data_IF_130718614430
#
_entry.id   IF_130718614430
#
_cell.length_a   1.000
_cell.length_b   1.000
_cell.length_c   1.000
_cell.angle_alpha   90.00
_cell.angle_beta   90.00
_cell.angle_gamma   90.00
#
_symmetry.space_group_name_H-M   'P 1'
#
loop_
_entity.id
_entity.type
_entity.pdbx_description
1 polymer ?
#
# COMPACT_ATOMS: atom_id res chain seq x y z
N UNK A 1 -13.90 21.58 20.66
CA UNK A 1 -13.97 20.05 20.88
C UNK A 1 -13.39 19.69 21.46
N UNK A 2 -13.34 17.95 21.88
CA UNK A 2 -12.41 17.79 22.79
C UNK A 2 -12.18 16.41 21.40
N UNK A 3 -10.33 16.22 20.84
CA UNK A 3 -10.10 15.21 20.15
C UNK A 3 -9.29 14.55 20.79
N UNK A 4 -8.69 13.36 20.88
CA UNK A 4 -8.37 12.59 21.22
C UNK A 4 -7.68 11.15 20.69
N UNK A 5 -6.44 11.01 20.82
CA UNK A 5 -5.55 10.28 19.98
C UNK A 5 -5.92 8.93 20.48
N UNK A 6 -6.63 7.52 19.56
CA UNK A 6 -6.72 5.97 19.90
C UNK A 6 -6.07 5.71 20.60
N UNK A 7 -4.94 5.61 20.39
CA UNK A 7 -3.48 4.73 21.00
C UNK A 7 -3.23 5.66 22.36
N UNK A 8 -3.48 6.87 22.49
CA UNK A 8 -3.29 7.54 23.68
C UNK A 8 -4.04 8.55 24.18
N UNK A 9 -5.16 7.84 24.97
CA UNK A 9 -6.32 8.32 25.37
C UNK A 9 -5.91 9.40 26.11
N UNK A 10 -5.07 9.79 26.90
CA UNK A 10 -4.36 11.05 28.11
C UNK A 10 -4.24 12.09 27.39
N UNK A 11 -3.76 12.09 25.64
CA UNK A 11 -3.97 13.50 25.13
C UNK A 11 -5.42 14.00 24.37
N UNK A 12 -5.61 15.29 24.62
CA UNK A 12 -6.79 15.64 24.60
C UNK A 12 -6.40 17.04 23.89
N UNK A 13 -6.86 17.38 22.80
CA UNK A 13 -6.50 18.45 22.04
C UNK A 13 -8.03 19.06 22.05
N UNK A 14 -7.68 20.74 21.33
CA UNK A 14 -9.67 21.06 21.03
C UNK A 14 -9.15 21.47 19.65
N UNK A 15 -8.38 20.80 19.18
CA UNK A 15 -8.29 21.20 17.49
C UNK A 15 -8.07 20.12 16.70
N UNK A 16 -8.35 19.55 15.95
CA UNK A 16 -7.91 18.83 14.71
C UNK A 16 -6.42 19.05 14.59
N UNK A 17 -6.11 17.57 14.28
CA UNK A 17 -4.51 17.55 14.11
C UNK A 17 -3.79 15.90 14.45
N UNK A 18 -2.28 15.97 14.35
CA UNK A 18 -1.71 15.04 14.84
C UNK A 18 -1.46 14.56 16.01
N UNK A 19 -1.71 13.19 16.55
CA UNK A 19 -0.95 13.32 17.89
C UNK A 19 0.58 13.53 17.74
N UNK A 20 1.23 14.26 19.32
CA UNK A 20 2.30 14.47 19.32
C UNK A 20 3.26 12.81 19.74
N UNK A 21 2.61 12.45 20.22
CA UNK A 21 3.07 10.68 20.66
C UNK A 21 3.52 10.36 19.39
N UNK A 22 2.50 9.98 18.55
CA UNK A 22 2.38 8.49 17.55
C UNK A 22 2.61 9.12 16.52
N UNK A 23 1.98 10.35 16.04
CA UNK A 23 1.34 11.20 14.64
C UNK A 23 0.17 10.70 14.22
N UNK A 24 -0.45 9.86 14.55
CA UNK A 24 -1.93 9.51 14.02
C UNK A 24 -2.88 10.22 14.63
N UNK A 25 -4.01 10.44 13.43
CA UNK A 25 -4.86 11.67 13.09
C UNK A 25 -5.66 11.69 14.57
N UNK A 26 -5.76 12.72 15.20
CA UNK A 26 -6.73 12.37 16.25
C UNK A 26 -8.45 12.68 16.05
N UNK A 27 -9.20 12.00 16.84
CA UNK A 27 -10.15 11.94 16.57
C UNK A 27 -11.20 12.45 17.54
N UNK A 28 -12.54 12.83 17.13
CA UNK A 28 -13.26 13.56 18.52
C UNK A 28 -13.99 12.72 19.56
N UNK A 29 -13.55 12.94 20.57
CA UNK A 29 -13.97 12.17 21.81
C UNK A 29 -15.52 11.89 21.73
N UNK A 30 -16.39 12.83 21.11
CA UNK A 30 -17.72 12.79 21.08
C UNK A 30 -18.16 12.90 19.90
N UNK A 31 -19.09 11.51 19.09
CA UNK A 31 -19.63 11.38 17.87
C UNK A 31 -20.47 12.39 17.97
N UNK A 32 -20.32 13.25 17.03
CA UNK A 32 -21.55 13.97 16.70
C UNK A 32 -21.72 13.56 15.30
N UNK A 33 -23.14 13.73 15.02
CA UNK A 33 -23.49 12.52 14.07
C UNK A 33 -22.58 13.51 12.68
N UNK A 34 -22.39 12.37 11.84
CA UNK A 34 -22.00 12.43 10.54
C UNK A 34 -21.83 13.55 10.19
N UNK A 35 -20.56 14.25 10.41
CA UNK A 35 -20.18 15.46 9.40
C UNK A 35 -20.00 15.52 8.08
N UNK A 36 -19.97 16.31 7.08
CA UNK A 36 -19.66 16.29 5.88
C UNK A 36 -18.18 15.75 5.50
N UNK A 37 -17.53 16.13 6.50
CA UNK A 37 -15.82 15.63 6.52
C UNK A 37 -15.80 14.12 6.50
N UNK A 38 -16.48 13.63 7.81
CA UNK A 38 -16.21 12.32 7.68
C UNK A 38 -16.35 11.21 7.02
N UNK A 39 -17.39 12.13 6.05
CA UNK A 39 -18.51 11.47 4.50
C UNK A 39 -17.28 11.10 3.48
N UNK A 40 -16.49 12.49 3.54
CA UNK A 40 -15.69 13.24 2.84
C UNK A 40 -14.37 11.77 2.85
N UNK A 41 -13.75 11.55 3.62
CA UNK A 41 -12.65 10.73 4.21
C UNK A 41 -12.83 9.63 3.78
N UNK A 42 -14.45 8.95 4.70
CA UNK A 42 -14.84 7.76 4.09
C UNK A 42 -14.94 7.21 2.69
N UNK A 43 -15.68 8.76 2.14
CA UNK A 43 -15.34 8.35 0.09
C UNK A 43 -14.44 8.10 0.04
N UNK A 44 -13.43 9.31 0.06
CA UNK A 44 -12.16 8.97 -0.55
C UNK A 44 -11.17 7.69 -0.55
N UNK A 45 -11.54 6.96 1.02
CA UNK A 45 -10.83 6.19 1.16
C UNK A 45 -11.57 4.75 0.27
N UNK A 46 -12.86 4.62 0.49
CA UNK A 46 -13.32 3.86 -0.24
C UNK A 46 -13.17 4.06 -1.97
N UNK A 47 -13.12 4.86 -2.10
CA UNK A 47 -12.84 5.05 -3.95
C UNK A 47 -11.55 4.52 -4.25
N UNK A 48 -10.53 4.91 -3.32
CA UNK A 48 -8.93 4.12 -3.52
C UNK A 48 -9.10 2.60 -3.35
N UNK A 49 -9.87 2.24 -2.19
CA UNK A 49 -9.80 1.09 -2.07
C UNK A 49 -10.78 -0.18 -3.05
N UNK A 50 -11.83 0.83 -4.17
CA UNK A 50 -12.01 -0.35 -5.37
C UNK A 50 -11.44 0.07 -6.41
N UNK A 51 -10.64 1.70 -6.39
CA UNK A 51 -9.75 1.48 -7.27
C UNK A 51 -8.39 0.57 -7.52
N UNK A 52 -7.93 0.55 -6.51
CA UNK A 52 -6.81 -0.31 -5.79
C UNK A 52 -7.04 -1.96 -6.22
N UNK A 53 -8.65 -2.42 -5.77
CA UNK A 53 -8.83 -3.40 -5.65
C UNK A 53 -9.05 -4.00 -7.34
N UNK A 54 -9.56 -2.86 -8.02
CA UNK A 54 -10.02 -3.45 -9.83
C UNK A 54 -8.34 -3.19 -10.35
N UNK A 55 -7.41 -2.68 -10.29
CA UNK A 55 -6.38 -3.14 -10.89
C UNK A 55 -5.63 -3.74 -10.33
N UNK A 56 -5.80 -4.16 -8.87
CA UNK A 56 -5.14 -5.51 -9.01
C UNK A 56 -5.12 -7.04 -9.03
N UNK A 57 -7.06 -6.80 -9.36
CA UNK A 57 -7.75 -7.92 -9.74
C UNK A 57 -7.19 -8.99 -11.30
N UNK A 58 -6.52 -7.84 -12.29
CA UNK A 58 -6.01 -8.65 -13.46
C UNK A 58 -4.56 -8.94 -13.06
N UNK A 59 -4.07 -7.90 -11.98
CA UNK A 59 -2.25 -8.95 -11.63
C UNK A 59 -2.54 -9.76 -10.72
N UNK A 60 -3.48 -10.22 -9.93
CA UNK A 60 -3.36 -11.38 -9.37
C UNK A 60 -3.70 -12.31 -10.02
N UNK A 61 -4.72 -12.28 -11.02
CA UNK A 61 -5.57 -13.36 -12.25
C UNK A 61 -3.87 -13.71 -13.10
N UNK A 62 -3.09 -12.90 -13.61
CA UNK A 62 -2.15 -13.36 -14.23
C UNK A 62 -0.69 -13.57 -13.34
N UNK A 63 -1.01 -13.10 -12.15
CA UNK A 63 0.47 -13.70 -11.24
C UNK A 63 0.05 -15.54 -10.56
N UNK A 64 -1.50 -15.78 -10.88
CA UNK A 64 -2.08 -16.93 -10.46
C UNK A 64 -2.10 -17.87 -11.62
N UNK A 65 -2.25 -17.59 -12.81
CA UNK A 65 -2.56 -18.02 -14.28
C UNK A 65 -1.17 -19.39 -14.19
N UNK A 66 0.11 -19.16 -13.55
CA UNK A 66 0.86 -20.23 -13.63
C UNK A 66 0.58 -21.56 -13.09
N UNK A 67 -0.21 -21.57 -12.14
CA UNK A 67 -0.84 -22.73 -11.58
C UNK A 67 -1.78 -23.49 -12.40
N UNK A 68 -2.26 -23.31 -13.18
CA UNK A 68 -2.99 -23.67 -13.92
C UNK A 68 -2.55 -24.67 -15.48
N UNK A 69 -2.67 -25.71 -15.53
CA UNK A 69 -1.86 -26.96 -16.36
C UNK A 69 -2.33 -26.12 -18.06
N UNK A 70 -3.34 -25.60 -18.34
CA UNK A 70 -4.09 -24.65 -19.41
C UNK A 70 -3.62 -23.52 -19.41
N UNK A 71 -2.69 -22.75 -18.84
CA UNK A 71 -2.29 -21.45 -19.36
C UNK A 71 -2.01 -20.95 -20.61
N UNK A 72 -2.69 -20.43 -21.19
CA UNK A 72 -2.07 -19.50 -21.94
C UNK A 72 -0.96 -19.17 -22.44
N UNK A 73 0.25 -19.49 -22.91
CA UNK A 73 1.84 -19.14 -23.29
C UNK A 73 1.70 -17.64 -23.72
N UNK A 74 0.82 -16.67 -23.68
CA UNK A 74 1.50 -15.28 -23.38
C UNK A 74 1.08 -14.77 -22.21
N UNK A 75 0.62 -15.57 -21.03
CA UNK A 75 0.77 -15.14 -19.99
C UNK A 75 2.40 -15.44 -19.07
N UNK A 76 3.37 -16.36 -19.96
CA UNK A 76 4.69 -16.24 -20.20
C UNK A 76 5.53 -15.27 -20.70
N UNK A 77 4.57 -14.59 -21.64
CA UNK A 77 5.14 -13.44 -22.11
C UNK A 77 5.88 -12.48 -21.53
N UNK A 78 6.78 -11.54 -22.11
CA UNK A 78 7.58 -10.29 -21.58
C UNK A 78 6.49 -9.29 -21.73
N UNK A 79 5.59 -8.99 -22.32
CA UNK A 79 4.19 -8.27 -22.11
C UNK A 79 3.07 -8.72 -20.86
N UNK A 80 3.45 -9.55 -21.07
CA UNK A 80 2.47 -9.86 -19.06
C UNK A 80 3.08 -9.51 -17.72
N UNK A 81 4.93 -9.69 -18.23
CA UNK A 81 5.37 -8.44 -17.07
C UNK A 81 5.50 -7.40 -16.93
N UNK A 82 5.37 -6.61 -17.85
CA UNK A 82 5.30 -5.01 -18.41
C UNK A 82 3.57 -5.11 -17.97
N UNK A 83 2.72 -5.62 -18.47
CA UNK A 83 1.30 -5.37 -17.93
C UNK A 83 1.34 -5.44 -16.18
N UNK A 84 1.98 -6.27 -15.67
CA UNK A 84 1.74 -6.56 -13.68
C UNK A 84 2.25 -5.60 -13.71
N UNK A 85 4.01 -4.90 -13.83
CA UNK A 85 4.36 -4.06 -13.57
C UNK A 85 3.76 -3.05 -13.69
N UNK A 86 3.18 -2.29 -14.82
CA UNK A 86 2.40 -0.75 -14.90
C UNK A 86 1.58 -1.04 -14.30
N UNK A 87 0.39 -2.57 -13.99
CA UNK A 87 -0.92 -2.13 -13.37
C UNK A 87 -0.49 -1.85 -11.64
N UNK A 88 0.33 -2.58 -11.42
CA UNK A 88 1.23 -2.03 -9.59
C UNK A 88 1.42 -1.29 -9.44
N UNK A 89 2.24 -0.77 -10.21
CA UNK A 89 2.62 0.85 -9.91
C UNK A 89 1.91 1.84 -9.04
N UNK A 90 0.64 2.14 -10.08
CA UNK A 90 -0.26 3.02 -9.83
C UNK A 90 -0.82 2.32 -8.84
N UNK A 91 -1.22 1.19 -8.51
CA UNK A 91 -1.45 0.60 -6.64
C UNK A 91 -0.80 0.99 -5.54
N UNK A 92 0.51 0.94 -5.66
CA UNK A 92 1.62 0.93 -4.66
C UNK A 92 1.78 2.45 -4.69
N UNK A 93 1.84 3.23 -5.73
CA UNK A 93 1.74 4.48 -5.15
C UNK A 93 0.88 5.35 -5.43
N UNK A 94 -0.26 5.04 -5.64
CA UNK A 94 -1.29 5.88 -5.40
C UNK A 94 -2.30 5.23 -4.50
N UNK A 95 -2.56 4.55 -4.43
CA UNK A 95 -3.24 3.75 -3.42
C UNK A 95 -2.62 3.47 -1.73
N UNK A 96 -1.82 3.00 -1.89
CA UNK A 96 -0.86 2.90 -1.00
C UNK A 96 -0.22 4.52 -0.44
N UNK A 97 -0.20 5.01 -0.70
CA UNK A 97 0.49 6.42 -0.66
C UNK A 97 0.00 7.17 0.96
N UNK A 98 -0.74 6.83 1.52
CA UNK A 98 -1.29 7.16 2.77
C UNK A 98 -0.90 6.19 3.66
N UNK A 99 -0.75 5.25 3.66
CA UNK A 99 0.45 4.33 4.54
C UNK A 99 1.73 4.34 4.43
N UNK A 100 2.28 4.86 3.22
CA UNK A 100 3.50 5.23 3.10
C UNK A 100 3.91 6.46 4.40
N UNK A 101 3.01 7.45 4.14
CA UNK A 101 2.87 8.97 4.77
C UNK A 101 3.11 8.38 6.32
N UNK A 102 1.92 7.71 6.94
CA UNK A 102 2.02 7.47 8.37
C UNK A 102 2.94 6.28 8.73
N UNK A 103 3.25 5.76 8.15
CA UNK A 103 4.23 4.91 8.17
C UNK A 103 5.74 5.63 8.48
N UNK A 104 6.22 6.59 7.70
CA UNK A 104 7.37 7.40 7.82
C UNK A 104 7.11 7.97 9.18
N UNK A 105 5.85 8.99 9.36
CA UNK A 105 5.30 9.82 10.53
C UNK A 105 5.72 8.66 11.92
N UNK A 106 5.50 6.68 12.09
CA UNK A 106 5.66 6.13 12.37
C UNK A 106 7.22 5.68 13.11
N UNK A 107 8.23 5.63 12.11
CA UNK A 107 9.35 5.61 11.91
C UNK A 107 10.00 6.57 13.26
N UNK A 108 9.83 8.20 12.24
CA UNK A 108 10.21 9.41 13.22
C UNK A 108 9.86 9.61 14.34
N UNK A 109 8.66 8.91 14.59
CA UNK A 109 8.26 9.54 15.83
C UNK A 109 8.74 7.64 16.77
N UNK A 110 9.35 7.09 16.41
CA UNK A 110 9.84 5.90 17.30
C UNK A 110 8.71 5.22 17.89
N UNK A 111 7.16 5.07 16.98
CA UNK A 111 6.61 4.21 17.55
C UNK A 111 5.90 3.58 16.65
N UNK A 112 6.72 2.39 16.52
CA UNK A 112 6.18 1.45 15.40
C UNK A 112 4.98 0.38 15.26
N UNK A 113 3.97 0.91 14.45
CA UNK A 113 3.16 0.65 14.15
C UNK A 113 2.41 -0.07 13.14
N UNK A 114 1.03 -0.94 12.69
CA UNK A 114 0.74 -1.55 11.41
C UNK A 114 1.38 -1.06 10.44
N UNK A 115 1.35 0.19 10.14
CA UNK A 115 1.30 0.84 9.19
C UNK A 115 2.65 0.73 8.65
N UNK A 116 3.84 1.07 9.58
CA UNK A 116 5.33 0.49 9.41
C UNK A 116 5.52 -0.46 8.51
N UNK A 117 5.18 -1.81 9.31
CA UNK A 117 4.62 -3.02 8.52
C UNK A 117 4.87 -2.99 6.89
N UNK A 118 3.15 -2.59 7.05
CA UNK A 118 2.73 -2.37 5.74
C UNK A 118 3.68 -1.88 4.71
N UNK A 119 4.23 -0.68 5.07
CA UNK A 119 4.81 0.06 4.07
C UNK A 119 6.15 -0.54 4.09
N UNK A 120 6.89 -1.18 4.65
CA UNK A 120 8.06 -2.04 4.96
C UNK A 120 8.33 -3.31 3.71
N UNK A 121 6.77 -4.01 4.34
CA UNK A 121 6.61 -4.85 3.47
C UNK A 121 6.45 -4.80 1.58
N UNK A 122 5.26 -3.46 1.58
CA UNK A 122 4.90 -3.27 0.14
C UNK A 122 5.84 -2.69 -0.60
N UNK A 123 6.72 -1.35 0.52
CA UNK A 123 7.83 -1.24 -0.37
C UNK A 123 9.22 -2.10 -0.82
N UNK A 124 9.22 -2.81 -0.01
CA UNK A 124 10.38 -3.77 -0.35
C UNK A 124 9.76 -4.67 -1.20
N UNK A 125 8.54 -5.47 -1.23
CA UNK A 125 8.28 -6.25 -2.36
C UNK A 125 8.18 -5.41 -3.99
N UNK A 126 7.93 -4.13 -4.22
CA UNK A 126 7.62 -3.40 -4.97
C UNK A 126 8.93 -2.73 -5.29
N UNK A 127 10.33 -2.81 -4.93
CA UNK A 127 11.42 -2.29 -5.53
C UNK A 127 12.70 -3.37 -5.66
N UNK A 128 12.44 -4.80 -4.93
CA UNK A 128 12.70 -5.66 -5.62
C UNK A 128 12.30 -6.50 -7.07
N UNK A 129 10.89 -6.25 -7.17
CA UNK A 129 10.20 -6.47 -8.56
C UNK A 129 10.94 -5.54 -9.37
N UNK A 130 10.56 -4.20 -9.18
CA UNK A 130 11.85 -3.08 -9.73
C UNK A 130 12.74 -3.34 -10.07
N UNK A 131 13.82 -3.85 -9.33
CA UNK A 131 14.94 -4.37 -9.71
C UNK A 131 15.20 -5.34 -10.40
N UNK A 132 14.30 -6.75 -10.23
CA UNK A 132 14.25 -7.54 -11.11
C UNK A 132 13.53 -7.28 -12.66
N UNK A 133 12.69 -6.29 -12.84
CA UNK A 133 12.59 -6.24 -14.34
C UNK A 133 13.39 -5.26 -14.92
N UNK A 134 13.98 -3.79 -14.21
CA UNK A 134 14.86 -3.17 -14.76
C UNK A 134 16.35 -3.44 -15.10
N UNK A 135 17.05 -3.83 -13.70
CA UNK A 135 18.20 -4.98 -13.90
C UNK A 135 17.95 -6.33 -14.07
N UNK A 136 18.25 -7.15 -14.96
CA UNK A 136 18.01 -8.35 -14.29
C UNK A 136 19.66 -8.98 -14.70
N UNK A 137 20.54 -8.26 -15.23
CA UNK A 137 21.83 -8.87 -15.11
C UNK A 137 22.28 -8.78 -14.10
N UNK A 138 22.14 -8.16 -12.91
CA UNK A 138 22.19 -8.30 -11.40
C UNK A 138 22.59 -9.72 -10.64
N UNK A 139 21.26 -9.77 -11.37
CA UNK A 139 21.25 -11.61 -10.54
C UNK A 139 21.82 -12.61 -11.16
N UNK A 140 23.17 -13.26 -10.70
CA UNK A 140 22.90 -14.71 -10.83
C UNK A 140 22.42 -15.82 -11.47
N UNK A 141 22.98 -16.17 -12.90
CA UNK A 141 22.26 -17.21 -13.76
C UNK A 141 21.89 -18.18 -13.08
N UNK A 142 22.27 -18.70 -11.46
CA UNK A 142 21.48 -19.79 -11.14
C UNK A 142 20.38 -19.60 -10.40
N UNK A 143 19.59 -18.49 -10.89
CA UNK A 143 18.76 -17.73 -10.09
C UNK A 143 17.33 -17.36 -11.67
N UNK A 144 17.80 -17.61 -12.81
CA UNK A 144 17.29 -17.30 -14.16
C UNK A 144 17.25 -18.89 -14.60
N UNK A 145 15.59 -19.22 -14.08
CA UNK A 145 14.94 -20.10 -14.91
C UNK A 145 14.87 -19.63 -16.59
N UNK A 146 15.47 -20.46 -17.28
CA UNK A 146 14.99 -20.16 -18.85
C UNK A 146 15.96 -18.88 -19.62
N UNK A 147 16.54 -18.44 -18.64
CA UNK A 147 17.30 -16.77 -18.85
C UNK A 147 16.11 -15.93 -18.44
N UNK A 148 15.61 -15.97 -17.38
CA UNK A 148 14.31 -14.92 -17.23
C UNK A 148 14.13 -15.17 -15.87
N UNK A 149 14.06 -13.97 -14.63
CA UNK A 149 13.87 -14.25 -13.32
C UNK A 149 12.36 -13.92 -13.34
#
# INVERSE_FOLDING_TARGET
MIYTCPMHPEIEQDHPGNCPICGMTLEPKTPIGHSEEDNAELRDMTRRFWIGAVLSLPVFVLGMAHVFPNAPIWVASDGSRWLQFLLSTPVVLWCGWPFFVRGWQSIRNRSPNMFTLIAMGVGVAYIYSAVVMLAPSIFPASFQEHGKI
#
